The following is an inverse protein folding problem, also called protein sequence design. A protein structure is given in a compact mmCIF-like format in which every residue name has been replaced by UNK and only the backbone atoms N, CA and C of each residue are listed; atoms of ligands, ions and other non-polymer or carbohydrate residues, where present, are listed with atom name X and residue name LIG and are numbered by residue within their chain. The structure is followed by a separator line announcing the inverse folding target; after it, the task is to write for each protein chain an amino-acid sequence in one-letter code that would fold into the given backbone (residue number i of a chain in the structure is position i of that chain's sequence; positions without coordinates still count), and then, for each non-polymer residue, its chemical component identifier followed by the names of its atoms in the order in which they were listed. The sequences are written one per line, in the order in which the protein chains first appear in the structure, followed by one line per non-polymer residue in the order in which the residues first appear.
data_IF_776958553023
#
_entry.id   IF_776958553023
#
_cell.length_a   1.000
_cell.length_b   1.000
_cell.length_c   1.000
_cell.angle_alpha   90.00
_cell.angle_beta   90.00
_cell.angle_gamma   90.00
#
_symmetry.space_group_name_H-M   'P 1'
#
loop_
_entity.id
_entity.type
_entity.pdbx_description
1 polymer ?
#
# COMPACT_ATOMS: atom_id res chain seq x y z
N UNK A 1 4.87 12.95 15.63
CA UNK A 1 3.85 13.65 16.21
C UNK A 1 3.00 13.85 14.48
N UNK A 2 1.80 12.72 13.59
CA UNK A 2 1.95 13.33 12.90
C UNK A 2 0.47 14.21 12.88
N UNK A 3 -0.36 15.10 12.44
CA UNK A 3 -1.83 15.67 12.83
C UNK A 3 -2.09 15.46 11.52
N UNK A 4 -3.32 14.31 11.28
CA UNK A 4 -3.68 14.25 10.20
C UNK A 4 -5.40 14.69 11.10
N UNK A 5 -6.01 15.62 9.79
CA UNK A 5 -6.86 16.87 10.14
C UNK A 5 -7.95 16.33 8.95
N UNK A 6 -8.93 15.62 8.95
CA UNK A 6 -9.73 14.97 8.29
C UNK A 6 -10.84 15.58 7.91
N UNK A 7 -10.63 16.36 6.67
CA UNK A 7 -11.78 17.12 5.79
C UNK A 7 -12.85 16.37 5.53
N UNK A 8 -14.59 16.41 5.98
CA UNK A 8 -15.29 15.51 5.37
C UNK A 8 -15.46 15.68 4.22
N UNK A 9 -15.64 16.82 3.63
CA UNK A 9 -15.29 17.39 2.11
C UNK A 9 -14.84 16.63 1.19
N UNK A 10 -13.58 15.99 1.25
CA UNK A 10 -12.67 15.99 0.93
C UNK A 10 -12.64 14.56 -0.10
N UNK A 11 -13.70 14.20 -0.93
CA UNK A 11 -14.35 13.37 -1.69
C UNK A 11 -12.42 13.26 -2.82
N UNK A 12 -11.34 12.75 -2.27
CA UNK A 12 -10.24 12.40 -3.27
C UNK A 12 -9.26 13.59 -3.79
N UNK A 13 -8.50 14.14 -2.87
CA UNK A 13 -7.85 14.79 -2.80
C UNK A 13 -6.74 13.70 -2.51
N UNK A 14 -5.40 13.08 -3.20
CA UNK A 14 -4.07 13.01 -3.65
C UNK A 14 -3.36 13.94 -3.25
N UNK A 15 -3.50 14.48 -1.88
CA UNK A 15 -2.58 15.60 -1.90
C UNK A 15 -0.96 15.05 -1.55
N UNK A 16 -0.78 16.11 -2.59
CA UNK A 16 1.05 16.18 -3.02
C UNK A 16 1.21 16.77 -1.86
N UNK A 17 1.56 16.30 -0.73
CA UNK A 17 2.40 17.03 0.24
C UNK A 17 3.53 16.62 0.23
N UNK A 18 4.40 17.89 0.25
CA UNK A 18 5.92 17.65 0.39
C UNK A 18 6.03 16.81 1.77
N UNK A 19 6.90 15.91 1.20
CA UNK A 19 7.50 15.59 2.58
C UNK A 19 8.69 16.80 2.59
N UNK A 20 8.23 17.31 4.27
CA UNK A 20 9.31 18.03 4.63
C UNK A 20 10.91 17.90 4.55
N UNK A 21 11.61 17.63 3.75
CA UNK A 21 12.96 16.84 3.10
C UNK A 21 12.82 16.80 1.66
N UNK A 22 12.91 17.74 1.01
CA UNK A 22 12.81 17.78 -0.80
C UNK A 22 12.38 16.08 -1.51
N UNK A 23 11.66 16.10 -1.38
CA UNK A 23 11.40 14.43 -1.87
C UNK A 23 9.76 14.71 -1.85
N UNK A 24 9.27 15.34 -3.04
CA UNK A 24 7.67 15.11 -3.50
C UNK A 24 7.39 14.02 -3.53
N UNK A 25 6.48 12.58 -2.82
CA UNK A 25 5.75 11.46 -2.73
C UNK A 25 4.52 11.26 -2.21
N UNK A 26 3.76 11.03 -3.43
CA UNK A 26 2.19 10.55 -3.73
C UNK A 26 2.38 9.80 -2.72
N UNK A 27 1.73 9.30 -1.75
CA UNK A 27 1.16 8.21 -1.23
C UNK A 27 -0.04 7.81 -1.61
N UNK A 28 -0.47 6.88 -1.82
CA UNK A 28 -1.66 5.98 -2.78
C UNK A 28 -2.15 5.30 -1.53
N UNK A 29 -2.96 5.81 -0.10
CA UNK A 29 -3.47 5.58 1.01
C UNK A 29 -4.52 4.62 1.03
N UNK A 30 -5.22 4.09 -0.07
CA UNK A 30 -6.25 3.12 -0.48
C UNK A 30 -5.98 2.55 -1.96
N UNK A 31 -6.72 0.98 -2.25
CA UNK A 31 -6.61 1.10 -3.29
C UNK A 31 -8.18 1.28 -4.06
N UNK A 32 -8.11 2.68 -4.59
CA UNK A 32 -8.97 2.93 -5.70
C UNK A 32 -8.72 2.09 -6.93
N UNK A 33 -8.90 0.99 -6.92
CA UNK A 33 -8.82 0.16 -8.18
C UNK A 33 -7.14 0.17 -9.15
N UNK A 34 -6.76 -0.54 -9.23
CA UNK A 34 -5.38 0.01 -10.30
C UNK A 34 -5.26 0.77 -11.78
N UNK A 35 -6.93 1.17 -11.71
CA UNK A 35 -6.74 1.85 -13.18
C UNK A 35 -6.75 3.35 -12.52
N UNK A 36 -7.61 3.20 -11.24
CA UNK A 36 -7.37 4.54 -10.68
C UNK A 36 -6.27 5.25 -10.37
N UNK A 37 -5.59 4.27 -9.38
CA UNK A 37 -4.20 4.06 -9.20
C UNK A 37 -2.97 4.74 -10.37
N UNK A 38 -3.27 4.32 -11.32
CA UNK A 38 -2.35 4.79 -12.38
C UNK A 38 -2.72 6.18 -13.05
N UNK A 39 -4.22 6.27 -13.11
CA UNK A 39 -4.20 7.56 -13.66
C UNK A 39 -3.72 8.87 -12.64
N UNK A 40 -3.90 8.38 -11.15
CA UNK A 40 -3.14 9.17 -10.01
C UNK A 40 -1.76 9.34 -10.44
N UNK A 41 -1.17 8.11 -10.94
CA UNK A 41 -0.05 8.08 -11.12
C UNK A 41 1.16 9.60 -12.15
N UNK A 42 0.13 8.92 -13.41
CA UNK A 42 0.49 9.77 -14.61
C UNK A 42 -0.16 11.46 -14.52
N UNK A 43 -0.68 11.66 -13.38
CA UNK A 43 -0.84 13.26 -12.93
C UNK A 43 0.18 13.01 -12.17
N UNK A 44 0.82 12.44 -11.06
CA UNK A 44 1.99 13.11 -10.41
C UNK A 44 3.12 13.16 -11.06
N UNK A 45 3.29 11.97 -12.17
CA UNK A 45 4.59 12.52 -13.45
C UNK A 45 4.77 13.74 -14.14
N UNK A 46 3.09 14.38 -14.19
CA UNK A 46 3.43 15.54 -14.95
C UNK A 46 3.62 17.12 -13.71
N UNK A 47 3.93 16.69 -12.99
CA UNK A 47 3.79 17.56 -11.40
C UNK A 47 5.75 17.36 -11.18
N UNK A 48 6.45 16.52 -11.90
CA UNK A 48 7.35 15.72 -11.59
C UNK A 48 7.70 14.89 -9.78
N UNK A 49 6.65 14.62 -9.80
CA UNK A 49 6.32 13.75 -8.26
C UNK A 49 6.46 12.21 -8.49
N UNK A 50 7.13 11.57 -7.15
CA UNK A 50 7.18 10.18 -7.46
C UNK A 50 6.33 9.42 -6.74
N UNK A 51 6.58 8.32 -6.94
CA UNK A 51 5.24 7.43 -6.37
C UNK A 51 5.84 6.41 -4.74
N UNK A 52 5.34 6.30 -4.42
CA UNK A 52 5.59 5.43 -2.72
C UNK A 52 3.90 5.04 -2.54
N UNK A 53 4.23 3.52 -3.18
CA UNK A 53 2.83 3.01 -2.76
C UNK A 53 2.66 2.95 -1.02
N UNK A 54 1.63 3.56 -0.19
CA UNK A 54 1.27 2.92 1.10
C UNK A 54 1.03 1.40 1.08
N UNK A 55 1.36 0.73 2.10
CA UNK A 55 1.09 -0.70 2.69
C UNK A 55 0.86 -0.55 4.25
N UNK A 56 -0.50 -0.59 4.56
CA UNK A 56 -0.61 -1.66 5.99
C UNK A 56 -1.74 -1.97 5.54
N UNK A 57 -1.85 -2.80 4.94
CA UNK A 57 -2.74 -3.94 4.82
C UNK A 57 -2.60 -5.48 4.64
N UNK A 58 -3.26 -6.46 4.12
CA UNK A 58 -2.95 -8.41 3.53
C UNK A 58 -2.22 -7.43 2.59
N UNK A 59 -1.60 -8.86 2.04
CA UNK A 59 -0.80 -9.26 0.89
C UNK A 59 -1.25 -8.67 0.04
N UNK A 60 -2.35 -9.24 -0.40
CA UNK A 60 -3.61 -8.63 -1.85
C UNK A 60 -3.27 -7.22 -1.68
N UNK A 61 -2.93 -6.64 -1.31
CA UNK A 61 -2.79 -4.99 -1.62
C UNK A 61 -1.32 -4.80 -1.81
N UNK A 62 -0.50 -5.53 -1.63
CA UNK A 62 0.61 -5.51 -1.36
C UNK A 62 0.94 -5.80 -3.03
N UNK A 63 0.44 -7.02 -3.66
CA UNK A 63 0.00 -7.15 -5.03
C UNK A 63 0.06 -6.49 -5.94
N UNK A 64 -1.29 -5.84 -5.32
CA UNK A 64 -1.86 -4.41 -6.47
C UNK A 64 -0.88 -3.46 -6.85
N UNK A 65 -0.35 -2.68 -5.21
CA UNK A 65 1.23 -2.07 -5.23
C UNK A 65 2.44 -1.99 -6.23
N UNK A 66 2.75 -3.90 -6.11
CA UNK A 66 3.73 -4.16 -7.15
C UNK A 66 3.20 -4.30 -8.41
N UNK A 67 2.32 -4.32 -8.81
CA UNK A 67 2.04 -4.25 -10.11
C UNK A 67 1.83 -3.13 -10.53
N UNK A 68 1.25 -1.79 -9.97
CA UNK A 68 1.42 -0.68 -10.41
C UNK A 68 2.76 0.05 -10.47
N UNK A 69 3.88 -0.33 -9.12
CA UNK A 69 4.80 -0.07 -9.49
C UNK A 69 5.91 -0.41 -9.99
N UNK A 70 5.41 -1.43 -10.84
CA UNK A 70 6.14 -2.18 -11.96
C UNK A 70 5.88 -1.38 -13.71
N UNK A 71 4.56 -0.93 -13.67
CA UNK A 71 3.87 -0.33 -14.78
C UNK A 71 4.57 1.37 -14.82
N UNK A 72 4.57 1.83 -13.53
CA UNK A 72 5.07 3.21 -13.37
C UNK A 72 6.61 3.54 -13.42
N UNK A 73 6.40 4.44 -14.38
CA UNK A 73 7.97 5.18 -14.69
C UNK A 73 8.78 6.20 -13.31
N UNK A 74 7.53 6.61 -12.72
CA UNK A 74 8.01 7.49 -11.80
C UNK A 74 7.62 7.02 -10.31
N UNK A 75 7.91 5.51 -10.32
CA UNK A 75 7.94 4.88 -8.75
C UNK A 75 9.22 5.38 -8.08
N UNK A 76 9.10 5.71 -6.35
CA UNK A 76 10.57 6.11 -5.90
C UNK A 76 10.50 4.40 -4.93
N UNK A 77 9.89 3.87 -3.94
CA UNK A 77 9.87 3.13 -3.08
C UNK A 77 8.44 2.72 -2.72
N UNK A 78 8.57 0.90 -2.92
CA UNK A 78 7.48 0.01 -2.24
C UNK A 78 7.23 -0.01 -0.91
N UNK A 79 6.31 0.16 -0.18
CA UNK A 79 6.56 0.21 1.26
C UNK A 79 6.27 -1.39 1.76
N UNK A 80 6.15 -2.50 2.10
CA UNK A 80 6.57 -3.57 2.58
C UNK A 80 6.43 -3.60 4.02
N UNK A 81 5.85 -4.97 4.48
CA UNK A 81 5.72 -5.49 5.87
C UNK A 81 6.83 -6.22 6.50
N UNK A 82 7.62 -5.66 6.79
CA UNK A 82 9.40 -6.32 7.01
C UNK A 82 9.76 -7.30 5.53
N UNK A 83 9.78 -8.18 5.33
CA UNK A 83 10.21 -9.20 3.97
C UNK A 83 9.39 -9.95 3.32
N UNK A 84 8.11 -9.80 3.72
CA UNK A 84 6.85 -10.23 3.15
C UNK A 84 6.38 -11.90 3.87
N UNK A 85 6.87 -11.83 5.02
CA UNK A 85 7.28 -13.14 5.80
C UNK A 85 5.97 -13.59 7.00
N UNK A 86 6.26 -14.48 7.42
CA UNK A 86 5.04 -14.81 8.48
C UNK A 86 3.64 -15.21 7.78
N UNK A 87 2.78 -14.67 8.40
CA UNK A 87 1.77 -14.35 8.47
C UNK A 87 0.99 -13.75 7.09
N UNK A 88 1.92 -12.98 6.56
CA UNK A 88 2.05 -12.55 4.77
C UNK A 88 2.34 -13.22 4.04
N UNK A 89 3.17 -14.49 4.04
CA UNK A 89 3.31 -15.60 3.17
C UNK A 89 2.41 -16.50 3.59
N UNK A 90 1.89 -17.03 4.73
CA UNK A 90 0.88 -17.99 5.02
C UNK A 90 -0.10 -17.61 4.11
N UNK A 91 -0.78 -16.37 4.04
CA UNK A 91 -1.87 -16.20 3.26
C UNK A 91 -2.09 -16.21 1.83
N UNK A 92 -0.92 -16.16 1.59
CA UNK A 92 -0.87 -16.74 0.24
C UNK A 92 -0.22 -18.05 -0.39
N UNK A 93 -0.81 -18.65 -1.20
CA UNK A 93 -0.28 -20.02 -1.47
C UNK A 93 1.11 -20.03 -2.17
N UNK A 94 1.67 -18.62 -3.19
CA UNK A 94 2.41 -18.45 -3.15
C UNK A 94 3.42 -17.06 -2.60
N UNK A 95 4.42 -17.14 -1.76
CA UNK A 95 4.62 -15.93 -1.24
C UNK A 95 5.48 -14.74 -1.92
N UNK A 96 5.27 -13.61 -1.50
CA UNK A 96 5.47 -12.38 -2.43
C UNK A 96 7.41 -12.83 -2.46
N UNK A 97 7.88 -12.86 -3.38
CA UNK A 97 9.24 -12.71 -3.80
C UNK A 97 10.13 -11.35 -3.19
N UNK A 98 10.82 -11.32 -2.09
CA UNK A 98 11.66 -10.51 -1.23
C UNK A 98 13.31 -10.45 -1.20
N UNK A 99 14.00 -10.07 -2.34
CA UNK A 99 15.57 -10.57 -2.24
C UNK A 99 16.17 -9.33 -2.35
N UNK A 100 16.93 -9.17 -1.41
CA UNK A 100 18.47 -7.78 -1.03
C UNK A 100 17.76 -6.43 -1.16
N UNK A 101 16.97 -6.30 -0.63
CA UNK A 101 15.99 -5.46 -0.18
C UNK A 101 15.40 -4.84 -1.59
N UNK A 102 14.66 -6.19 -2.34
CA UNK A 102 13.86 -5.70 -4.02
C UNK A 102 13.12 -6.59 -3.63
N UNK A 103 11.46 -6.26 -4.12
CA UNK A 103 10.53 -7.52 -4.26
C UNK A 103 10.82 -7.24 -5.86
N UNK A 104 10.47 -8.71 -5.63
CA UNK A 104 10.91 -9.08 -7.39
C UNK A 104 9.33 -9.27 -8.01
N UNK A 105 9.19 -8.39 -8.75
CA UNK A 105 7.17 -8.84 -9.70
C UNK A 105 7.09 -9.56 -9.86
N UNK A 106 5.64 -10.64 -9.75
CA UNK A 106 5.46 -12.11 -10.05
C UNK A 106 5.14 -12.15 -11.91
N UNK A 107 5.34 -13.05 -12.19
CA UNK A 107 5.28 -13.33 -13.65
C UNK A 107 3.83 -13.73 -14.28
N UNK A 108 3.12 -14.47 -12.89
CA UNK A 108 2.02 -14.95 -12.98
C UNK A 108 1.02 -14.03 -14.01
N UNK A 109 -0.12 -14.32 -14.21
CA UNK A 109 -1.26 -13.55 -15.10
C UNK A 109 -2.07 -12.79 -13.60
N UNK A 110 -2.99 -11.62 -13.56
CA UNK A 110 -3.43 -10.87 -12.63
C UNK A 110 -2.65 -10.22 -12.13
N UNK A 111 -3.11 -10.99 -10.60
CA UNK A 111 -2.20 -9.98 -9.75
C UNK A 111 -0.99 -10.33 -9.28
N UNK A 112 -0.62 -11.53 -9.36
CA UNK A 112 0.05 -12.81 -9.31
C UNK A 112 0.26 -13.34 -8.52
N UNK A 113 -0.62 -13.37 -7.29
CA UNK A 113 -1.00 -13.91 -6.13
C UNK A 113 -2.15 -14.97 -6.49
N UNK A 114 -2.26 -15.79 -5.48
CA UNK A 114 -3.78 -16.54 -5.02
C UNK A 114 -3.79 -16.83 -3.34
N UNK A 115 -4.70 -16.46 -2.97
CA UNK A 115 -5.11 -16.53 -1.89
C UNK A 115 -5.43 -17.79 -0.96
N UNK A 116 -4.83 -18.38 0.22
CA UNK A 116 -5.25 -19.48 0.62
C UNK A 116 -6.22 -19.18 1.43
N UNK A 117 -7.74 -19.65 0.70
CA UNK A 117 -9.21 -19.59 1.62
C UNK A 117 -9.32 -20.30 2.79
N UNK A 118 -8.38 -21.70 2.85
CA UNK A 118 -8.59 -22.48 4.09
C UNK A 118 -7.95 -21.74 5.51
N UNK A 119 -6.82 -21.36 5.27
CA UNK A 119 -5.92 -20.58 6.51
C UNK A 119 -7.12 -19.45 6.85
N UNK A 120 -7.33 -18.58 5.70
CA UNK A 120 -8.52 -17.22 5.79
C UNK A 120 -9.37 -17.76 6.90
N UNK A 121 -10.11 -18.43 6.51
CA UNK A 121 -11.15 -19.17 7.21
C UNK A 121 -11.51 -19.50 8.39
N UNK A 122 -10.54 -20.00 8.98
CA UNK A 122 -9.47 -20.20 10.17
C UNK A 122 -9.12 -18.89 11.33
N UNK A 123 -9.23 -17.79 10.66
CA UNK A 123 -8.76 -16.83 11.29
C UNK A 123 -9.90 -15.31 11.15
N UNK A 124 -10.79 -15.70 11.76
CA UNK A 124 -12.31 -14.53 11.48
C UNK A 124 -11.34 -13.38 12.59
N UNK A 125 -11.62 -12.42 12.25
CA UNK A 125 -11.76 -11.04 13.67
C UNK A 125 -12.73 -11.15 14.21
N UNK A 126 -12.55 -11.54 15.43
CA UNK A 126 -13.38 -11.53 16.67
C UNK A 126 -13.18 -10.17 17.65
N UNK A 127 -12.48 -9.25 17.56
CA UNK A 127 -12.40 -8.22 18.02
C UNK A 127 -13.40 -7.34 17.70
N UNK A 128 -13.34 -6.10 18.65
CA UNK A 128 -14.42 -5.20 18.50
C UNK A 128 -13.71 -3.43 18.25
N UNK A 129 -12.17 -3.59 18.20
CA UNK A 129 -11.50 -2.27 17.44
C UNK A 129 -11.61 -1.98 15.88
N UNK A 130 -11.06 -0.93 15.84
CA UNK A 130 -11.10 -0.60 14.77
C UNK A 130 -9.73 -0.98 14.16
N UNK A 131 -9.13 -1.36 12.70
CA UNK A 131 -7.82 -1.96 11.84
C UNK A 131 -7.07 -0.79 12.71
N UNK A 132 -7.38 0.65 12.95
CA UNK A 132 -6.36 1.93 13.51
C UNK A 132 -7.47 2.41 14.02
N UNK A 133 -6.67 2.86 15.37
CA UNK A 133 -7.19 3.47 16.14
C UNK A 133 -6.51 4.70 16.84
N UNK A 134 -6.93 6.13 16.50
CA UNK A 134 -6.37 7.40 17.19
C UNK A 134 -6.49 7.31 18.89
N UNK A 135 -5.57 7.37 19.44
CA UNK A 135 -5.14 7.52 20.87
C UNK A 135 -6.08 8.51 21.51
N UNK A 136 -6.88 8.44 22.17
CA UNK A 136 -8.25 9.18 22.23
C UNK A 136 -8.02 10.45 23.39
N UNK A 137 -6.60 9.72 24.07
CA UNK A 137 -6.23 11.03 24.86
C UNK A 137 -4.62 11.76 24.39
N UNK A 138 -4.77 13.40 24.94
CA UNK A 138 -3.12 14.35 24.67
C UNK A 138 -1.95 13.48 25.31
N UNK A 139 -1.34 13.31 24.42
CA UNK A 139 0.07 13.32 25.47
C UNK A 139 0.27 14.23 25.72
N UNK A 140 0.67 14.27 27.22
CA UNK A 140 1.39 15.32 28.44
C UNK A 140 2.54 14.75 28.27
#
# INVERSE_FOLDING_TARGET
MIRARVDPRAVQRCELESFGGGFDAACIRQPSGTVRNHMIAALAEVQHVQLAPHLYCGPVVGAANIQLATCSPNFLILEGIERWQGFHADVLVKPIRWEAGYVIPPREPGLGVELNEVLIARHPYKGNELHLEMAGKPLV
#
